data_IF_529618074129
#
_entry.id   IF_529618074129
#
_cell.length_a   1.000
_cell.length_b   1.000
_cell.length_c   1.000
_cell.angle_alpha   90.00
_cell.angle_beta   90.00
_cell.angle_gamma   90.00
#
_symmetry.space_group_name_H-M   'P 1'
#
loop_
_entity.id
_entity.type
_entity.pdbx_description
1 polymer ?
#
# COMPACT_ATOMS: atom_id res chain seq x y z
N UNK A 1 -24.46 0.44 6.25
CA UNK A 1 -23.16 1.76 5.44
C UNK A 1 -23.11 1.18 4.01
N UNK A 2 -23.19 2.29 3.07
CA UNK A 2 -22.84 1.78 1.66
C UNK A 2 -21.81 1.77 1.47
N UNK A 3 -21.20 0.60 0.41
CA UNK A 3 -19.23 0.61 0.09
C UNK A 3 -19.21 1.78 -0.31
N UNK A 4 -19.72 2.42 -0.66
CA UNK A 4 -18.32 3.91 -1.33
C UNK A 4 -18.92 4.85 -0.02
N UNK A 5 -19.03 4.87 1.13
CA UNK A 5 -18.67 5.78 2.62
C UNK A 5 -17.78 4.50 3.20
N UNK A 6 -17.69 3.49 3.06
CA UNK A 6 -16.64 3.21 3.48
C UNK A 6 -14.92 3.09 2.89
N UNK A 7 -15.13 3.12 1.56
CA UNK A 7 -14.10 3.81 0.61
C UNK A 7 -13.71 5.19 1.25
N UNK A 8 -14.58 5.80 1.41
CA UNK A 8 -14.52 7.01 1.46
C UNK A 8 -13.58 7.65 2.79
N UNK A 9 -14.61 6.66 3.85
CA UNK A 9 -13.59 6.84 5.37
C UNK A 9 -12.37 5.98 4.99
N UNK A 10 -12.03 5.28 4.13
CA UNK A 10 -10.57 4.52 4.32
C UNK A 10 -9.62 5.12 3.43
N UNK A 11 -10.15 6.11 2.50
CA UNK A 11 -9.43 7.46 1.72
C UNK A 11 -9.03 8.29 2.51
N UNK A 12 -9.88 8.52 3.49
CA UNK A 12 -10.03 9.92 4.28
C UNK A 12 -8.85 9.78 5.74
N UNK A 13 -8.92 8.48 6.02
CA UNK A 13 -7.88 7.79 7.08
C UNK A 13 -6.70 7.55 6.56
N UNK A 14 -6.24 7.50 5.40
CA UNK A 14 -5.59 7.14 4.16
C UNK A 14 -4.51 8.42 4.17
N UNK A 15 -5.62 9.38 3.57
CA UNK A 15 -4.74 10.96 3.75
C UNK A 15 -4.71 11.48 4.87
N UNK A 16 -5.25 11.46 6.30
CA UNK A 16 -4.84 11.82 7.78
C UNK A 16 -3.10 11.07 7.88
N UNK A 17 -3.17 9.95 7.25
CA UNK A 17 -1.83 9.59 7.83
C UNK A 17 -0.83 9.65 6.23
N UNK A 18 -0.54 10.17 5.35
CA UNK A 18 0.11 10.53 4.67
C UNK A 18 0.17 12.07 4.46
N UNK A 19 -0.42 12.79 5.15
CA UNK A 19 -0.58 14.50 5.04
C UNK A 19 0.62 15.05 6.25
N UNK A 20 1.32 14.21 7.05
CA UNK A 20 2.42 14.49 7.76
C UNK A 20 4.05 14.63 7.14
N UNK A 21 4.02 13.21 5.60
CA UNK A 21 4.79 12.93 4.98
C UNK A 21 5.16 14.38 3.64
N UNK A 22 4.03 15.41 3.90
CA UNK A 22 4.46 15.88 2.63
C UNK A 22 4.52 17.47 3.11
N UNK A 23 5.61 17.39 1.77
CA UNK A 23 6.30 18.70 2.15
C UNK A 23 5.52 20.08 2.19
N UNK A 24 5.77 21.45 2.25
CA UNK A 24 5.05 22.63 2.83
C UNK A 24 5.01 23.00 1.18
N UNK A 25 3.29 23.10 0.93
CA UNK A 25 2.90 23.27 -0.57
C UNK A 25 2.63 21.82 -1.38
N UNK A 26 2.88 20.92 -0.72
CA UNK A 26 2.69 19.32 -1.75
C UNK A 26 1.27 19.00 -1.79
N UNK A 27 0.41 18.79 -2.70
CA UNK A 27 -0.54 18.36 -2.59
C UNK A 27 -0.80 16.60 -2.63
N UNK A 28 -1.55 16.12 -1.96
CA UNK A 28 -1.80 14.47 -2.18
C UNK A 28 -3.04 14.32 -3.25
N UNK A 29 -2.44 13.86 -4.31
CA UNK A 29 -3.47 13.09 -5.52
C UNK A 29 -4.48 11.96 -4.52
N UNK A 30 -3.41 11.05 -4.52
CA UNK A 30 -4.17 9.62 -4.17
C UNK A 30 -2.86 8.83 -3.21
N UNK A 31 -3.62 8.03 -2.57
CA UNK A 31 -3.08 6.85 -1.63
C UNK A 31 -3.58 5.78 -1.45
N UNK A 32 -2.93 4.73 -1.77
CA UNK A 32 -3.54 2.91 -1.40
C UNK A 32 -2.00 2.67 -1.01
N UNK A 33 -2.76 1.17 -0.42
CA UNK A 33 -2.52 -0.13 0.36
C UNK A 33 -1.57 -0.93 -0.47
N UNK A 34 -0.28 -1.00 -0.31
CA UNK A 34 0.54 -2.14 -1.35
C UNK A 34 1.30 -2.65 -1.06
N UNK A 35 1.40 -4.04 -1.38
CA UNK A 35 2.49 -5.23 -1.11
C UNK A 35 2.74 -5.82 -2.30
N UNK A 36 3.73 -6.84 -2.11
CA UNK A 36 4.50 -7.63 -3.20
C UNK A 36 3.12 -8.81 -2.99
N UNK A 37 3.14 -9.03 -4.77
CA UNK A 37 2.23 -10.58 -4.56
C UNK A 37 1.96 -11.19 -3.80
N UNK A 38 3.06 -11.74 -2.96
CA UNK A 38 2.81 -12.83 -1.83
C UNK A 38 2.09 -12.19 -0.37
N UNK A 39 1.81 -10.83 -0.27
CA UNK A 39 0.96 -10.00 0.09
C UNK A 39 -0.53 -9.96 0.22
N UNK A 40 -0.84 -10.48 -1.09
CA UNK A 40 -1.99 -9.92 -1.42
C UNK A 40 -3.60 -10.61 -1.25
N UNK A 41 -3.87 -11.74 0.15
CA UNK A 41 -4.41 -12.47 1.14
C UNK A 41 -4.46 -10.90 2.38
N UNK A 42 -3.43 -10.41 2.51
CA UNK A 42 -3.35 -9.16 3.45
C UNK A 42 -4.17 -8.23 3.03
N UNK A 43 -3.62 -7.69 1.82
CA UNK A 43 -4.45 -6.53 1.29
C UNK A 43 -5.95 -7.22 1.01
N UNK A 44 -6.35 -7.87 0.56
CA UNK A 44 -7.72 -8.93 0.64
C UNK A 44 -8.52 -8.27 2.13
N UNK A 45 -7.60 -8.46 3.44
CA UNK A 45 -7.62 -8.58 4.95
C UNK A 45 -7.97 -6.84 4.64
N UNK A 46 -7.05 -6.07 4.92
CA UNK A 46 -7.50 -4.62 4.80
C UNK A 46 -8.64 -4.04 3.68
N UNK A 47 -8.86 -4.41 2.19
CA UNK A 47 -9.88 -4.00 1.79
C UNK A 47 -10.90 -5.37 1.55
N UNK A 48 -11.96 -5.99 2.08
CA UNK A 48 -12.80 -7.13 1.96
C UNK A 48 -13.13 -7.04 1.40
N UNK A 49 -13.92 -6.22 0.73
CA UNK A 49 -15.20 -5.35 0.15
C UNK A 49 -15.32 -4.87 -1.61
N UNK A 50 -13.98 -5.38 -2.57
CA UNK A 50 -14.15 -5.62 -3.91
C UNK A 50 -14.22 -6.75 -4.64
N UNK A 51 -14.34 -7.74 -4.18
CA UNK A 51 -14.88 -9.18 -4.85
C UNK A 51 -16.15 -9.77 -4.77
N UNK A 52 -16.73 -9.36 -6.36
CA UNK A 52 -18.32 -10.45 -6.48
C UNK A 52 -17.72 -11.46 -6.88
N UNK A 53 -17.40 -12.49 -6.11
CA UNK A 53 -17.70 -13.85 -6.35
C UNK A 53 -16.34 -14.57 -6.62
N UNK A 54 -15.85 -15.10 -5.20
CA UNK A 54 -14.76 -16.00 -5.40
C UNK A 54 -14.57 -17.27 -4.40
N UNK A 55 -15.36 -18.39 -4.97
CA UNK A 55 -15.54 -19.86 -4.47
C UNK A 55 -14.83 -20.01 -6.23
N UNK A 56 -13.27 -20.48 -6.29
CA UNK A 56 -12.65 -20.88 -7.73
C UNK A 56 -11.46 -20.75 -7.42
N UNK A 57 -10.51 -21.19 -7.43
CA UNK A 57 -8.92 -21.70 -8.28
C UNK A 57 -8.18 -20.66 -8.24
N UNK A 58 -6.89 -20.73 -7.15
CA UNK A 58 -5.77 -20.68 -7.39
C UNK A 58 -5.21 -20.74 -8.75
N UNK A 59 -4.90 -19.56 -9.23
CA UNK A 59 -3.78 -18.79 -10.01
C UNK A 59 -2.66 -19.52 -9.81
N UNK A 60 -1.88 -20.18 -9.63
CA UNK A 60 -0.44 -20.49 -10.28
C UNK A 60 -0.39 -20.44 -11.75
N UNK A 61 1.19 -19.47 -11.91
CA UNK A 61 2.51 -19.87 -11.53
C UNK A 61 3.45 -18.50 -12.48
N UNK A 62 3.85 -17.95 -11.68
CA UNK A 62 5.36 -17.82 -11.52
C UNK A 62 5.11 -16.34 -10.42
N UNK A 63 6.46 -16.67 -9.22
CA UNK A 63 6.93 -15.78 -8.24
C UNK A 63 7.26 -15.22 -8.30
N UNK A 64 7.72 -14.98 -9.53
CA UNK A 64 9.07 -13.58 -10.04
C UNK A 64 8.48 -12.68 -10.39
N UNK A 65 8.54 -11.18 -9.61
CA UNK A 65 8.32 -10.32 -8.85
C UNK A 65 8.03 -9.34 -10.39
N UNK A 66 6.56 -9.02 -10.69
CA UNK A 66 6.60 -8.30 -11.48
C UNK A 66 7.34 -6.87 -11.85
N UNK A 67 8.74 -6.94 -11.67
CA UNK A 67 9.71 -6.00 -11.84
C UNK A 67 10.42 -6.84 -13.25
N UNK A 68 10.18 -5.86 -14.10
CA UNK A 68 11.48 -6.05 -15.47
C UNK A 68 12.05 -4.23 -15.39
N UNK A 69 13.47 -4.80 -15.71
CA UNK A 69 14.52 -3.48 -15.62
C UNK A 69 15.61 -3.44 -14.42
N UNK A 70 16.84 -2.92 -14.95
CA UNK A 70 18.15 -3.43 -14.52
C UNK A 70 18.14 -3.57 -13.19
N UNK A 71 19.32 -3.70 -12.80
CA UNK A 71 19.65 -3.52 -11.35
C UNK A 71 20.15 -1.95 -11.34
N UNK A 72 19.24 -1.18 -9.96
CA UNK A 72 19.58 0.14 -10.05
C UNK A 72 18.61 0.70 -10.67
N UNK A 73 17.35 0.55 -11.29
CA UNK A 73 16.41 0.83 -12.48
C UNK A 73 15.71 1.57 -10.91
N UNK A 74 14.71 2.54 -11.31
CA UNK A 74 13.35 3.06 -10.68
C UNK A 74 12.96 1.87 -9.82
N UNK A 75 12.05 1.06 -10.97
CA UNK A 75 11.28 -0.26 -10.51
C UNK A 75 11.85 -1.38 -9.69
N UNK A 76 13.22 -1.42 -9.57
CA UNK A 76 14.35 -2.04 -8.83
C UNK A 76 14.69 -1.44 -7.21
N UNK A 77 14.39 -0.49 -7.40
CA UNK A 77 14.66 0.52 -6.01
C UNK A 77 13.56 0.52 -5.37
N UNK A 78 12.24 0.48 -5.95
CA UNK A 78 11.04 0.63 -4.88
C UNK A 78 10.94 -0.86 -4.87
N UNK A 79 10.65 -2.09 -5.37
CA UNK A 79 10.87 -3.51 -5.26
C UNK A 79 11.72 -3.85 -4.06
N UNK A 80 13.08 -3.21 -3.61
CA UNK A 80 13.88 -3.84 -2.89
C UNK A 80 13.23 -2.86 -1.34
N UNK A 81 12.62 -1.86 -1.51
CA UNK A 81 12.18 -0.85 -0.33
C UNK A 81 10.78 -1.82 -0.12
N UNK A 82 10.00 -2.70 -0.97
CA UNK A 82 8.85 -2.92 -0.67
C UNK A 82 8.90 -4.25 0.54
N UNK A 83 8.13 -3.94 1.42
CA UNK A 83 7.98 -5.23 2.54
C UNK A 83 7.88 -6.38 2.20
N UNK A 84 8.45 -7.27 2.46
CA UNK A 84 8.81 -8.72 2.68
C UNK A 84 7.02 -9.16 3.51
N UNK A 85 7.24 -10.30 2.99
CA UNK A 85 5.60 -11.02 3.24
C UNK A 85 5.80 -11.27 4.60
N UNK A 86 4.40 -11.01 5.30
CA UNK A 86 3.24 -10.51 4.86
C UNK A 86 2.91 -9.10 5.38
N UNK A 87 4.02 -8.20 5.12
CA UNK A 87 3.74 -6.79 5.77
C UNK A 87 3.08 -6.04 4.11
N UNK A 88 2.14 -4.95 4.21
CA UNK A 88 2.16 -3.71 3.62
C UNK A 88 2.49 -2.71 3.97
N UNK A 89 2.77 -1.66 2.69
CA UNK A 89 3.13 -0.56 2.38
C UNK A 89 1.80 0.53 2.10
N UNK A 90 2.28 1.68 2.42
CA UNK A 90 1.18 2.71 1.64
C UNK A 90 2.00 3.44 0.13
N UNK A 91 1.68 3.38 -0.53
CA UNK A 91 1.73 4.03 -1.83
C UNK A 91 1.33 5.17 -1.62
N UNK A 92 1.59 6.22 -1.99
CA UNK A 92 1.42 7.45 -2.14
C UNK A 92 1.88 8.61 -3.09
N UNK A 93 0.86 9.18 -4.14
CA UNK A 93 1.01 10.05 -5.33
C UNK A 93 1.11 11.45 -4.90
N UNK A 94 1.56 12.28 -4.98
CA UNK A 94 1.63 14.16 -4.91
C UNK A 94 1.62 14.64 -6.65
N UNK A 95 1.65 15.78 -6.40
CA UNK A 95 1.96 16.61 -7.46
C UNK A 95 3.62 16.77 -8.07
N UNK A 96 4.39 16.15 -6.79
CA UNK A 96 5.94 16.59 -6.64
C UNK A 96 6.17 15.10 -7.15
N UNK A 97 5.68 14.42 -6.37
CA UNK A 97 6.48 12.87 -6.21
C UNK A 97 5.68 11.52 -6.01
N UNK A 98 6.27 10.58 -6.40
CA UNK A 98 5.77 9.20 -5.67
C UNK A 98 6.50 9.12 -4.52
N UNK A 99 6.03 8.36 -3.15
CA UNK A 99 6.33 7.96 -1.46
C UNK A 99 6.02 7.03 -1.57
N UNK A 100 6.79 5.65 -0.75
CA UNK A 100 6.30 4.25 -0.35
C UNK A 100 6.69 5.37 1.20
N UNK A 101 5.64 4.51 2.29
CA UNK A 101 5.67 4.23 3.48
C UNK A 101 5.30 3.22 3.99
N UNK A 102 6.22 2.67 5.18
CA UNK A 102 6.05 1.75 5.67
C UNK A 102 5.38 1.79 7.38
N UNK A 103 4.45 0.94 7.92
CA UNK A 103 4.39 1.01 9.29
C UNK A 103 5.97 1.18 10.14
N UNK A 104 6.21 2.33 10.82
CA UNK A 104 7.18 1.87 12.00
C UNK A 104 6.92 1.48 12.58
N UNK A 105 8.22 0.51 13.07
CA UNK A 105 7.89 -0.08 14.22
C UNK A 105 8.02 0.45 15.78
N UNK A 106 7.70 1.83 15.98
CA UNK A 106 7.87 2.74 16.89
C UNK A 106 6.82 1.95 17.82
N UNK A 107 6.74 0.56 18.14
CA UNK A 107 6.73 0.27 19.40
C UNK A 107 6.42 2.13 20.60
N UNK A 108 5.06 2.43 21.12
CA UNK A 108 4.63 2.95 21.57
C UNK A 108 6.00 2.42 23.04
N UNK A 109 6.46 3.13 24.01
CA UNK A 109 7.53 3.03 25.05
C UNK A 109 6.35 1.62 25.78
N UNK A 110 6.31 0.74 25.92
CA UNK A 110 5.13 -0.25 26.58
C UNK A 110 5.86 -0.09 28.06
N UNK A 111 4.76 0.16 28.68
CA UNK A 111 4.66 -0.22 29.88
C UNK A 111 5.15 -1.55 29.95
N UNK A 112 6.22 -1.67 31.07
CA UNK A 112 7.08 -3.02 31.23
C UNK A 112 5.66 -4.26 31.40
N UNK A 113 6.33 -5.03 30.65
CA UNK A 113 5.44 -6.23 30.68
C UNK A 113 5.44 -7.06 31.67
N UNK A 114 4.66 -7.60 32.61
CA UNK A 114 4.67 -8.40 33.67
C UNK A 114 5.74 -9.68 33.50
N UNK A 115 6.63 -10.32 34.17
CA UNK A 115 7.64 -10.83 33.78
C UNK A 115 7.59 -12.36 32.95
N UNK A 116 6.18 -12.93 32.89
CA UNK A 116 5.63 -13.99 32.65
C UNK A 116 4.94 -13.91 31.12
N UNK A 117 4.71 -12.84 30.56
CA UNK A 117 4.45 -12.83 28.90
C UNK A 117 5.21 -13.19 28.06
N UNK A 118 5.29 -14.15 27.21
CA UNK A 118 6.01 -15.08 26.43
C UNK A 118 6.02 -13.98 25.25
N UNK A 119 7.03 -13.62 24.83
CA UNK A 119 7.12 -12.60 23.66
C UNK A 119 6.05 -13.09 22.20
N UNK A 120 5.38 -12.35 22.44
CA UNK A 120 4.29 -12.24 21.08
C UNK A 120 4.63 -11.80 19.85
N UNK A 121 4.99 -12.95 18.86
CA UNK A 121 6.07 -12.70 17.59
C UNK A 121 5.97 -11.84 17.07
N UNK A 122 6.27 -10.74 15.93
CA UNK A 122 6.00 -9.78 15.49
C UNK A 122 4.56 -9.89 14.11
N UNK A 123 4.59 -11.21 13.69
CA UNK A 123 3.29 -11.98 13.13
C UNK A 123 1.91 -11.80 13.79
N UNK A 124 2.10 -11.92 15.36
CA UNK A 124 1.01 -12.42 15.84
C UNK A 124 0.51 -10.81 16.32
N UNK A 125 1.20 -9.73 16.54
CA UNK A 125 1.31 -8.41 16.52
C UNK A 125 0.35 -7.45 15.58
N UNK A 126 0.83 -8.17 14.12
CA UNK A 126 0.44 -7.42 12.73
C UNK A 126 -1.14 -8.16 12.54
N UNK A 127 -1.09 -9.55 13.32
CA UNK A 127 -2.73 -10.29 12.92
C UNK A 127 -3.43 -9.54 13.83
N UNK A 128 -2.94 -9.26 15.09
CA UNK A 128 -3.76 -8.95 16.28
C UNK A 128 -3.84 -6.55 15.17
N UNK A 129 -3.36 -6.24 15.22
CA UNK A 129 -3.81 -5.18 14.31
C UNK A 129 -4.35 -5.63 13.06
N UNK A 130 -4.17 -6.05 12.30
CA UNK A 130 -5.13 -6.74 11.22
C UNK A 130 -6.65 -6.48 12.04
N UNK A 131 -6.65 -7.85 12.66
CA UNK A 131 -7.92 -8.08 13.02
C UNK A 131 -8.17 -6.57 13.99
N UNK A 132 -7.62 -6.01 14.54
CA UNK A 132 -8.22 -4.55 15.57
C UNK A 132 -8.49 -3.19 14.97
N UNK A 133 -7.70 -3.19 13.33
CA UNK A 133 -8.20 -2.58 12.56
C UNK A 133 -9.18 -2.45 12.17
N UNK A 134 -9.67 -3.64 11.37
CA UNK A 134 -10.83 -4.00 11.09
C UNK A 134 -12.01 -4.87 11.38
N UNK A 135 -11.84 -4.79 12.60
CA UNK A 135 -12.87 -6.02 13.55
C UNK A 135 -13.71 -5.34 14.19
N UNK A 136 -13.26 -4.07 14.59
CA UNK A 136 -13.62 -3.83 16.05
C UNK A 136 -14.10 -2.26 16.12
N UNK A 137 -15.14 -1.61 16.80
CA UNK A 137 -15.63 0.00 16.62
C UNK A 137 -14.92 0.98 17.58
N UNK A 138 -14.15 0.47 18.04
CA UNK A 138 -12.65 1.75 18.83
C UNK A 138 -11.70 2.10 18.05
N UNK A 139 -11.48 3.30 17.69
CA UNK A 139 -10.44 3.64 16.75
C UNK A 139 -8.91 3.33 18.28
N UNK A 140 -8.50 1.91 17.37
CA UNK A 140 -6.91 1.53 17.95
C UNK A 140 -6.17 2.82 16.90
N UNK A 141 -4.93 3.61 18.44
CA UNK A 141 -4.21 4.74 17.29
C UNK A 141 -3.63 3.70 16.42
N UNK A 142 -3.66 3.87 15.22
CA UNK A 142 -2.89 3.15 14.37
C UNK A 142 -0.74 3.33 14.56
N UNK A 143 -0.09 2.56 14.01
CA UNK A 143 1.24 2.84 14.00
C UNK A 143 1.98 3.84 13.20
N UNK A 144 2.89 4.69 13.39
CA UNK A 144 2.94 6.03 12.59
C UNK A 144 3.74 5.63 11.14
N UNK A 145 3.39 5.98 10.18
CA UNK A 145 3.95 5.45 8.75
C UNK A 145 5.56 6.53 8.59
N UNK A 146 6.62 5.55 8.31
CA UNK A 146 7.36 6.31 8.00
C UNK A 146 7.76 6.38 6.35
N UNK A 147 8.05 7.09 5.99
CA UNK A 147 9.09 7.60 4.51
C UNK A 147 10.15 6.23 4.18
N UNK A 148 9.93 5.31 3.06
CA UNK A 148 11.22 4.75 2.97
C UNK A 148 11.69 4.27 1.86
N UNK A 149 11.23 5.16 0.64
CA UNK A 149 11.16 5.23 -0.22
C UNK A 149 10.46 6.43 -1.12
N UNK A 150 11.37 7.49 -2.34
CA UNK A 150 10.52 8.12 -2.36
C UNK A 150 11.40 8.70 -4.37
N UNK A 151 10.64 8.44 -5.19
CA UNK A 151 10.30 8.85 -6.57
C UNK A 151 10.19 10.34 -6.81
N UNK A 152 10.61 11.32 -7.92
CA UNK A 152 10.61 12.79 -8.74
C UNK A 152 9.47 12.11 -9.40
N UNK A 153 7.83 13.02 -9.32
CA UNK A 153 6.66 12.60 -10.16
C UNK A 153 7.07 11.85 -11.94
N UNK A 154 7.44 12.79 -12.11
CA UNK A 154 8.11 12.71 -13.55
C UNK A 154 9.05 11.30 -14.02
N UNK A 155 9.73 10.80 -13.14
CA UNK A 155 10.26 9.03 -13.30
C UNK A 155 8.75 8.66 -13.84
N UNK A 156 7.36 8.85 -12.94
CA UNK A 156 6.48 7.82 -13.05
C UNK A 156 6.00 8.22 -14.78
N UNK A 157 5.89 7.21 -15.55
CA UNK A 157 5.30 7.25 -16.64
C UNK A 157 4.04 6.70 -16.97
N UNK A 158 3.55 5.90 -16.52
CA UNK A 158 2.50 5.39 -16.40
C UNK A 158 1.91 4.56 -15.13
N UNK A 159 0.47 4.30 -14.73
CA UNK A 159 0.00 3.04 -14.30
C UNK A 159 -0.86 2.66 -14.61
N UNK A 160 -0.95 1.64 -14.91
CA UNK A 160 -2.23 0.23 -15.42
C UNK A 160 -2.87 -0.37 -13.75
N UNK A 161 -3.90 -0.68 -14.27
CA UNK A 161 -4.85 -1.69 -13.26
C UNK A 161 -5.07 -2.91 -14.04
N UNK A 162 -4.44 -4.13 -13.59
CA UNK A 162 -4.79 -5.50 -13.89
C UNK A 162 -5.47 -6.63 -13.14
N UNK A 163 -6.92 -6.91 -13.83
CA UNK A 163 -7.35 -8.47 -13.18
C UNK A 163 -8.37 -7.73 -12.00
N UNK A 164 -9.76 -8.52 -11.83
CA UNK A 164 -10.31 -8.20 -10.84
C UNK A 164 -9.90 -8.26 -9.72
N UNK A 165 -8.47 -8.55 -9.08
CA UNK A 165 -7.97 -8.55 -7.82
C UNK A 165 -7.42 -6.92 -7.66
N UNK A 166 -7.16 -6.57 -8.56
CA UNK A 166 -6.27 -4.94 -8.62
C UNK A 166 -5.24 -5.16 -8.25
N UNK A 167 -4.46 -5.91 -9.28
CA UNK A 167 -2.72 -5.22 -9.61
C UNK A 167 -2.29 -4.20 -10.20
N UNK A 168 -1.52 -3.09 -9.52
CA UNK A 168 -1.13 -2.12 -9.74
C UNK A 168 -0.06 -2.21 -10.75
N UNK A 169 0.06 -2.37 -11.56
CA UNK A 169 1.78 -2.09 -12.50
C UNK A 169 1.94 -0.72 -12.80
N UNK A 170 3.30 0.00 -12.04
CA UNK A 170 4.00 1.13 -12.70
C UNK A 170 5.04 0.81 -12.96
N UNK A 171 5.31 2.02 -14.34
CA UNK A 171 5.96 1.98 -15.44
C UNK A 171 6.97 3.19 -15.45
N UNK A 172 7.92 3.12 -15.16
CA UNK A 172 8.80 4.65 -14.91
C UNK A 172 9.45 4.94 -16.28
N UNK A 173 9.84 6.15 -16.17
CA UNK A 173 10.54 6.74 -17.95
C UNK A 173 11.77 5.95 -17.55
N UNK A 174 12.92 5.46 -17.05
CA UNK A 174 13.94 4.82 -17.07
C UNK A 174 13.96 3.30 -18.11
N UNK A 175 12.73 2.80 -18.29
CA UNK A 175 12.07 2.01 -19.11
C UNK A 175 11.85 0.84 -17.53
N UNK A 176 11.89 0.88 -16.99
CA UNK A 176 11.94 -0.29 -15.94
C UNK A 176 10.00 -0.06 -15.38
N UNK A 177 9.40 -1.23 -14.88
CA UNK A 177 8.25 -1.61 -14.53
C UNK A 177 8.50 -2.04 -13.17
N UNK A 178 7.20 -1.98 -12.49
CA UNK A 178 6.78 -2.93 -10.97
C UNK A 178 5.06 -3.20 -10.80
N UNK A 179 5.32 -4.74 -10.89
CA UNK A 179 3.48 -4.97 -10.80
C UNK A 179 3.60 -4.96 -8.90
N UNK A 180 2.63 -4.60 -8.55
CA UNK A 180 2.03 -4.94 -7.10
C UNK A 180 0.73 -4.96 -6.60
N UNK A 181 0.73 -6.02 -5.67
CA UNK A 181 -1.02 -5.70 -5.23
C UNK A 181 -1.23 -4.45 -4.10
N UNK A 182 -2.74 -4.35 -4.99
CA UNK A 182 -3.20 -3.14 -5.01
C UNK A 182 -4.90 -3.69 -4.17
N UNK A 183 -5.54 -2.87 -3.30
CA UNK A 183 -7.12 -2.89 -3.60
C UNK A 183 -7.90 -2.35 -4.96
N UNK A 184 -8.57 -3.15 -5.57
CA UNK A 184 -9.08 -3.25 -6.62
C UNK A 184 -9.84 -1.44 -6.72
N UNK A 185 -10.39 -1.33 -5.97
CA UNK A 185 -11.14 -0.15 -5.42
C UNK A 185 -10.49 0.93 -5.44
N UNK A 186 -9.44 1.29 -4.77
CA UNK A 186 -8.59 2.43 -5.00
C UNK A 186 -7.50 2.14 -6.29
N UNK A 187 -6.89 1.18 -6.54
CA UNK A 187 -6.35 1.39 -7.75
C UNK A 187 -6.68 2.02 -8.69
N UNK A 188 -7.82 1.98 -9.35
CA UNK A 188 -8.58 2.78 -11.00
C UNK A 188 -8.27 4.10 -10.37
N UNK A 189 -8.99 4.87 -9.00
CA UNK A 189 -8.72 6.25 -8.97
C UNK A 189 -7.12 6.39 -8.93
N UNK A 190 -6.09 6.00 -7.82
CA UNK A 190 -4.57 5.88 -8.27
C UNK A 190 -4.35 5.94 -9.67
N UNK A 191 -4.79 5.31 -10.64
CA UNK A 191 -4.16 4.99 -11.65
C UNK A 191 -4.79 6.70 -12.72
N UNK A 192 -5.99 6.92 -12.24
CA UNK A 192 -6.56 7.94 -12.79
C UNK A 192 -5.82 9.30 -12.59
N UNK A 193 -5.31 9.29 -10.92
CA UNK A 193 -4.21 10.55 -10.50
C UNK A 193 -3.37 10.71 -11.10
N UNK A 194 -2.12 9.33 -11.66
CA UNK A 194 -0.90 9.47 -11.95
C UNK A 194 -1.59 9.70 -13.63
N UNK A 195 -2.21 9.94 -14.02
CA UNK A 195 -2.32 10.38 -15.84
C UNK A 195 -1.65 11.78 -15.50
N UNK A 196 -0.66 12.08 -16.32
CA UNK A 196 -0.19 13.41 -16.54
C UNK A 196 -1.77 14.11 -17.21
N UNK A 197 -1.65 15.40 -16.39
CA UNK A 197 -2.88 16.34 -16.46
C UNK A 197 -3.02 16.95 -17.95
N UNK A 198 -3.88 16.09 -18.65
CA UNK A 198 -4.70 16.33 -19.65
C UNK A 198 -4.74 18.19 -19.58
N UNK A 199 -3.95 18.79 -20.12
CA UNK A 199 -4.06 20.08 -20.24
C UNK A 199 -4.63 20.29 -21.18
N UNK A 200 -5.71 20.52 -21.97
CA UNK A 200 -6.80 20.73 -22.64
C UNK A 200 -6.28 22.36 -23.17
#
# INVERSE_FOLDING_TARGET
MKQADLVARRQAELRARVEPHLDAGETLRAALWVARDAGLPMIVKIAPQGLPGMGGSVLSANPQSGLDGPEGSTAADLDRRLPQHPAVAVLALTDARLLLLTVSDALPPEREPAADARPAGFLDHLGRIGRRLFDQGEPVALPLLEPVWRCHRAALHAVGVSGPEGRLALRFTDGSSLAVAAPALLALPFAEAARPDQIA
#
